data_IF_529259717787
#
_entry.id   IF_529259717787
#
_cell.length_a   1.000
_cell.length_b   1.000
_cell.length_c   1.000
_cell.angle_alpha   90.00
_cell.angle_beta   90.00
_cell.angle_gamma   90.00
#
_symmetry.space_group_name_H-M   'P 1'
#
loop_
_entity.id
_entity.type
_entity.pdbx_description
1 polymer ?
#
# COMPACT_ATOMS: atom_id res chain seq x y z
N UNK A 1 -25.59 9.53 32.10
CA UNK A 1 -25.54 9.25 33.56
C UNK A 1 -24.03 8.98 33.66
N UNK A 2 -23.01 9.09 33.20
CA UNK A 2 -21.22 8.56 33.85
C UNK A 2 -20.67 9.96 34.52
N UNK A 3 -21.61 11.08 34.78
CA UNK A 3 -20.84 11.95 36.01
C UNK A 3 -20.85 11.48 37.42
N UNK A 4 -21.54 10.86 37.57
CA UNK A 4 -22.30 10.62 38.87
C UNK A 4 -21.45 9.37 39.56
N UNK A 5 -20.35 9.02 39.11
CA UNK A 5 -19.99 7.56 39.81
C UNK A 5 -18.54 7.12 39.24
N UNK A 6 -17.79 8.94 39.23
CA UNK A 6 -16.53 8.46 39.43
C UNK A 6 -15.35 7.70 38.93
N UNK A 7 -15.99 7.29 37.62
CA UNK A 7 -14.90 6.61 36.62
C UNK A 7 -14.00 7.21 35.46
N UNK A 8 -13.06 8.36 35.98
CA UNK A 8 -12.49 9.23 34.59
C UNK A 8 -11.71 8.15 34.52
N UNK A 9 -11.59 6.89 34.57
CA UNK A 9 -10.51 6.05 33.72
C UNK A 9 -10.90 5.42 32.02
N UNK A 10 -12.04 4.98 31.76
CA UNK A 10 -12.31 4.74 30.63
C UNK A 10 -13.59 5.29 30.19
N UNK A 11 -13.29 6.29 29.84
CA UNK A 11 -13.98 7.39 28.66
C UNK A 11 -13.33 6.43 27.16
N UNK A 12 -14.01 6.89 26.08
CA UNK A 12 -13.37 6.10 24.44
C UNK A 12 -12.32 7.22 24.28
N UNK A 13 -12.40 8.83 24.86
CA UNK A 13 -11.21 9.68 24.86
C UNK A 13 -9.85 9.09 25.22
N UNK A 14 -9.27 8.30 26.03
CA UNK A 14 -8.26 7.37 26.15
C UNK A 14 -7.70 6.13 25.22
N UNK A 15 -8.74 5.50 24.68
CA UNK A 15 -9.07 4.32 23.86
C UNK A 15 -7.91 4.10 22.84
N UNK A 16 -7.62 5.41 21.81
CA UNK A 16 -6.93 5.15 20.87
C UNK A 16 -6.04 5.64 21.12
N UNK A 17 -4.93 6.33 22.32
CA UNK A 17 -3.99 6.12 22.77
C UNK A 17 -3.39 5.12 23.52
N UNK A 18 -4.08 4.11 24.47
CA UNK A 18 -3.83 3.32 24.79
C UNK A 18 -3.74 1.66 23.81
N UNK A 19 -4.55 1.65 22.94
CA UNK A 19 -4.81 1.05 21.64
C UNK A 19 -3.37 1.08 20.76
N UNK A 20 -2.71 2.37 20.54
CA UNK A 20 -1.45 2.73 19.89
C UNK A 20 -0.42 1.80 20.57
N UNK A 21 -0.61 2.27 22.03
CA UNK A 21 0.79 2.25 23.10
C UNK A 21 0.58 0.22 22.22
N UNK A 22 -0.41 -0.47 23.43
CA UNK A 22 -0.05 -1.67 23.34
C UNK A 22 0.11 -2.26 21.87
N UNK A 23 -0.25 -1.85 20.73
CA UNK A 23 -0.04 -2.16 19.51
C UNK A 23 1.64 -1.84 19.19
N UNK A 24 1.94 -0.66 19.62
CA UNK A 24 3.41 -0.42 19.60
C UNK A 24 4.60 -1.21 19.86
N UNK A 25 3.88 -1.59 21.58
CA UNK A 25 5.04 -2.65 22.35
C UNK A 25 5.19 -4.03 21.31
N UNK A 26 3.86 -4.53 20.92
CA UNK A 26 4.34 -5.93 20.31
C UNK A 26 5.12 -5.52 18.87
N UNK A 27 5.46 -4.64 18.29
CA UNK A 27 5.71 -4.06 17.18
C UNK A 27 7.24 -4.06 16.81
N UNK A 28 7.91 -3.74 17.87
CA UNK A 28 9.13 -3.17 18.31
C UNK A 28 10.10 -5.04 18.15
N UNK A 29 9.29 -6.20 17.91
CA UNK A 29 10.15 -7.53 18.02
C UNK A 29 10.24 -7.73 16.48
N UNK A 30 9.16 -7.83 15.42
CA UNK A 30 8.83 -7.46 14.03
C UNK A 30 9.78 -7.09 13.38
N UNK A 31 10.01 -5.62 14.09
CA UNK A 31 10.52 -4.47 13.43
C UNK A 31 12.46 -4.49 13.26
N UNK A 32 12.21 -5.64 14.24
CA UNK A 32 14.11 -5.85 14.47
C UNK A 32 14.29 -6.99 13.71
N UNK A 33 13.19 -7.75 13.28
CA UNK A 33 13.37 -9.18 12.91
C UNK A 33 13.36 -9.23 11.22
N UNK A 34 12.98 -7.90 10.62
CA UNK A 34 12.81 -7.37 9.53
C UNK A 34 14.30 -6.89 8.98
N UNK A 35 14.65 -5.58 10.05
CA UNK A 35 16.03 -4.80 9.78
C UNK A 35 17.80 -6.28 9.87
N UNK A 36 17.24 -7.09 10.37
CA UNK A 36 17.71 -8.42 10.74
C UNK A 36 17.89 -9.03 8.99
N UNK A 37 16.52 -9.67 8.52
CA UNK A 37 16.73 -9.89 7.07
C UNK A 37 17.45 -9.10 5.84
N UNK A 38 17.03 -8.26 6.03
CA UNK A 38 17.00 -6.47 4.74
C UNK A 38 18.45 -6.53 4.79
N UNK A 39 19.60 -6.59 6.34
CA UNK A 39 20.70 -6.45 6.29
C UNK A 39 21.69 -7.81 5.76
N UNK A 40 20.89 -9.27 6.07
CA UNK A 40 21.53 -10.27 5.36
C UNK A 40 21.53 -10.35 4.08
N UNK A 41 20.09 -9.81 3.44
CA UNK A 41 20.08 -10.03 1.78
C UNK A 41 21.13 -9.20 1.36
N UNK A 42 20.96 -7.69 1.94
CA UNK A 42 22.30 -7.03 1.32
C UNK A 42 23.93 -7.05 1.57
N UNK A 43 23.82 -8.15 2.65
CA UNK A 43 25.16 -8.84 3.03
C UNK A 43 25.49 -9.90 1.93
N UNK A 44 24.55 -10.39 1.66
CA UNK A 44 24.47 -11.63 0.53
C UNK A 44 24.97 -11.09 -0.70
N UNK A 45 24.45 -9.68 -0.88
CA UNK A 45 24.41 -9.59 -2.51
C UNK A 45 25.78 -8.93 -2.73
N UNK A 46 25.95 -7.88 -1.11
CA UNK A 46 28.04 -7.56 -1.19
C UNK A 46 28.40 -8.68 -1.20
N UNK A 47 28.41 -9.96 -1.03
CA UNK A 47 29.33 -11.64 -1.37
C UNK A 47 29.16 -11.74 -2.53
N UNK A 48 28.56 -11.81 -2.91
CA UNK A 48 28.48 -12.06 -4.63
C UNK A 48 28.95 -10.98 -5.51
N UNK A 49 29.27 -9.26 -5.09
CA UNK A 49 29.93 -8.83 -6.05
C UNK A 49 31.09 -9.02 -5.42
N UNK A 50 31.55 -9.28 -4.26
CA UNK A 50 33.43 -9.23 -3.52
C UNK A 50 33.45 -10.69 -4.49
N UNK A 51 33.71 -11.53 -4.31
CA UNK A 51 33.88 -12.97 -5.16
C UNK A 51 34.09 -12.74 -6.22
N UNK A 52 33.14 -11.83 -7.29
CA UNK A 52 33.28 -11.78 -8.84
C UNK A 52 34.28 -11.14 -9.17
N UNK A 53 35.43 -10.46 -8.36
CA UNK A 53 36.41 -10.37 -8.56
C UNK A 53 37.51 -11.74 -8.32
N UNK A 54 37.78 -12.46 -7.36
CA UNK A 54 38.50 -13.28 -7.35
C UNK A 54 37.99 -15.07 -7.23
N UNK A 55 36.51 -15.29 -8.02
CA UNK A 55 36.38 -16.78 -8.04
C UNK A 55 35.92 -17.05 -9.41
N UNK A 56 36.01 -18.53 -9.69
CA UNK A 56 35.29 -19.35 -10.89
C UNK A 56 33.81 -18.93 -10.91
N UNK A 57 33.66 -18.35 -12.17
CA UNK A 57 31.66 -17.88 -12.35
C UNK A 57 31.00 -18.96 -12.39
N UNK A 58 31.37 -20.01 -12.75
CA UNK A 58 30.58 -21.37 -12.71
C UNK A 58 29.83 -21.57 -10.60
N UNK A 59 31.13 -21.74 -10.16
CA UNK A 59 30.39 -21.64 -8.77
C UNK A 59 30.29 -20.83 -8.25
N UNK A 60 30.22 -19.51 -8.39
CA UNK A 60 30.05 -18.99 -7.50
C UNK A 60 28.39 -18.55 -8.19
N UNK A 61 28.02 -18.78 -9.53
CA UNK A 61 26.83 -18.80 -10.35
C UNK A 61 25.53 -20.05 -9.40
N UNK A 62 25.97 -20.71 -9.03
CA UNK A 62 25.81 -22.15 -8.85
C UNK A 62 25.36 -22.11 -7.32
N UNK A 63 26.29 -21.77 -6.05
CA UNK A 63 25.97 -21.88 -5.20
C UNK A 63 25.42 -20.41 -4.57
N UNK A 64 25.19 -19.11 -5.08
CA UNK A 64 24.51 -18.11 -4.83
C UNK A 64 23.51 -18.00 -5.10
N UNK A 65 23.30 -18.73 -6.56
CA UNK A 65 21.20 -18.36 -7.09
C UNK A 65 21.05 -19.00 -6.50
N UNK A 66 21.01 -20.37 -5.60
CA UNK A 66 19.87 -21.02 -4.53
C UNK A 66 20.07 -19.91 -3.40
N UNK A 67 21.06 -19.99 -2.94
CA UNK A 67 20.94 -18.66 -1.30
C UNK A 67 20.28 -17.19 -1.92
N UNK A 68 20.34 -16.88 -2.89
CA UNK A 68 19.88 -15.75 -3.25
C UNK A 68 18.26 -15.83 -3.34
N UNK A 69 17.89 -17.25 -4.00
CA UNK A 69 16.13 -17.36 -4.16
C UNK A 69 15.71 -17.57 -3.07
N UNK A 70 16.69 -17.98 -2.23
CA UNK A 70 15.20 -18.90 -0.86
C UNK A 70 15.43 -17.75 0.34
N UNK A 71 16.77 -16.47 0.34
CA UNK A 71 16.83 -15.22 1.12
C UNK A 71 15.59 -14.40 0.21
N UNK A 72 15.46 -13.93 -0.50
CA UNK A 72 14.25 -13.27 -1.28
C UNK A 72 13.07 -14.53 -0.71
N UNK A 73 12.76 -15.20 -0.78
CA UNK A 73 11.71 -15.90 -0.59
C UNK A 73 11.24 -15.53 0.72
N UNK A 74 12.41 -16.11 1.39
CA UNK A 74 12.40 -15.88 3.38
C UNK A 74 11.75 -14.21 3.36
N UNK A 75 12.53 -13.01 2.60
CA UNK A 75 12.00 -11.72 2.97
C UNK A 75 10.61 -11.68 1.96
N UNK A 76 10.35 -11.95 1.00
CA UNK A 76 9.31 -12.11 0.20
C UNK A 76 7.80 -12.13 1.71
N UNK A 77 7.67 -13.00 2.26
CA UNK A 77 7.46 -14.04 3.18
C UNK A 77 6.66 -12.47 4.12
N UNK A 78 8.15 -12.12 4.48
CA UNK A 78 7.80 -11.44 5.63
C UNK A 78 7.40 -10.02 5.21
N UNK A 79 7.51 -9.14 3.82
CA UNK A 79 6.82 -8.05 3.52
C UNK A 79 5.54 -8.43 3.31
N UNK A 80 4.92 -9.35 2.88
CA UNK A 80 3.35 -9.68 3.10
C UNK A 80 2.98 -8.93 4.55
N UNK A 81 3.77 -9.17 5.54
CA UNK A 81 3.44 -9.12 6.78
C UNK A 81 4.03 -8.02 7.56
N UNK A 82 3.96 -6.95 6.89
CA UNK A 82 5.13 -5.82 7.31
C UNK A 82 5.13 -4.91 8.65
N UNK A 83 6.30 -5.12 9.10
CA UNK A 83 6.00 -4.85 10.68
C UNK A 83 5.92 -3.16 10.98
N UNK A 84 5.80 -2.46 10.11
CA UNK A 84 5.71 -1.04 9.92
C UNK A 84 4.61 -1.09 9.89
N UNK A 85 3.22 -1.70 9.70
CA UNK A 85 1.94 -1.09 10.28
C UNK A 85 1.35 -1.49 11.30
N UNK A 86 1.07 -0.82 12.28
CA UNK A 86 0.08 -1.17 13.33
C UNK A 86 -1.02 -1.67 13.12
N UNK A 87 -1.55 -3.39 12.71
CA UNK A 87 -2.68 -3.65 12.44
C UNK A 87 -3.44 -3.81 13.67
N UNK A 88 -4.45 -2.89 14.66
CA UNK A 88 -5.09 -2.65 15.47
C UNK A 88 -6.12 -3.76 15.82
N UNK A 89 -6.36 -3.97 14.33
CA UNK A 89 -7.17 -5.36 13.99
C UNK A 89 -6.86 -6.61 14.17
N UNK A 90 -5.42 -6.93 14.41
CA UNK A 90 -4.84 -8.40 14.77
C UNK A 90 -4.66 -8.38 16.30
N UNK A 91 -4.87 -7.35 16.95
CA UNK A 91 -4.68 -7.32 18.43
C UNK A 91 -5.91 -7.68 19.64
N UNK A 92 -6.06 -9.15 19.69
CA UNK A 92 -7.20 -9.58 20.48
C UNK A 92 -7.42 -9.04 21.61
N UNK A 93 -6.51 -8.57 22.32
CA UNK A 93 -6.56 -7.37 23.86
C UNK A 93 -7.03 -6.31 23.15
N UNK A 94 -6.48 -5.54 22.12
CA UNK A 94 -6.89 -4.44 21.32
C UNK A 94 -9.04 -4.39 21.34
N UNK A 95 -9.46 -5.79 21.09
CA UNK A 95 -10.92 -6.01 20.67
C UNK A 95 -12.16 -6.24 22.27
N UNK A 96 -10.88 -7.03 22.87
CA UNK A 96 -11.57 -7.20 24.23
C UNK A 96 -12.00 -6.09 25.04
N UNK A 97 -10.84 -4.79 25.03
CA UNK A 97 -11.01 -3.71 25.38
C UNK A 97 -11.91 -2.83 24.87
N UNK A 98 -11.96 -2.63 23.20
CA UNK A 98 -12.91 -1.94 22.51
C UNK A 98 -14.35 -3.00 22.74
N UNK A 99 -14.71 -3.57 23.09
CA UNK A 99 -15.65 -4.42 23.09
C UNK A 99 -16.20 -4.21 24.98
N UNK A 100 -15.62 -4.06 26.02
CA UNK A 100 -16.28 -3.65 26.80
C UNK A 100 -16.12 -2.12 26.70
N UNK A 101 -15.87 -1.32 26.18
CA UNK A 101 -16.14 0.48 26.31
C UNK A 101 -17.10 0.13 25.56
N UNK A 102 -17.79 -0.71 24.73
CA UNK A 102 -18.92 -0.36 23.57
C UNK A 102 -20.05 -0.55 24.21
N UNK A 103 -20.03 -2.28 24.79
CA UNK A 103 -21.02 -2.56 25.69
C UNK A 103 -20.92 -1.74 26.82
N UNK A 104 -20.24 -0.94 27.42
CA UNK A 104 -20.92 -0.09 28.23
C UNK A 104 -21.64 1.05 27.80
N UNK A 105 -20.77 1.85 26.85
CA UNK A 105 -21.43 3.30 26.38
C UNK A 105 -23.08 3.32 25.84
N UNK A 106 -23.26 1.84 24.95
CA UNK A 106 -24.43 1.52 24.16
C UNK A 106 -25.61 0.59 24.94
N UNK A 107 -24.88 0.51 26.48
CA UNK A 107 -26.45 -0.48 26.89
C UNK A 107 -27.23 -0.38 27.19
N UNK A 108 -27.86 0.96 27.28
CA UNK A 108 -29.03 1.69 27.37
C UNK A 108 -29.32 2.34 25.85
N UNK A 109 -28.99 1.52 24.74
CA UNK A 109 -29.49 2.30 23.39
C UNK A 109 -30.44 1.79 22.83
N UNK A 110 -31.50 2.10 22.50
CA UNK A 110 -32.83 1.51 21.68
C UNK A 110 -32.49 0.61 20.63
N UNK A 111 -33.61 0.01 20.28
CA UNK A 111 -33.03 -0.90 19.24
C UNK A 111 -33.39 0.07 17.43
N UNK A 112 -33.57 0.95 17.52
CA UNK A 112 -34.06 1.82 16.74
C UNK A 112 -32.58 2.85 16.30
N UNK A 113 -32.27 3.55 17.85
CA UNK A 113 -31.38 3.86 17.42
C UNK A 113 -29.82 3.01 17.49
N UNK A 114 -30.00 2.11 17.78
CA UNK A 114 -28.96 0.85 17.63
C UNK A 114 -28.45 0.48 15.89
N UNK A 115 -29.71 0.38 15.44
CA UNK A 115 -30.07 0.12 14.05
C UNK A 115 -29.24 1.24 13.43
N UNK A 116 -29.79 2.33 13.71
CA UNK A 116 -29.13 3.84 12.93
C UNK A 116 -27.66 4.19 13.06
N UNK A 117 -27.04 3.61 14.34
CA UNK A 117 -25.94 3.70 14.66
C UNK A 117 -25.22 2.64 13.72
N UNK A 118 -25.30 1.37 13.74
CA UNK A 118 -24.92 0.13 13.24
C UNK A 118 -24.55 0.67 11.68
N UNK A 119 -26.04 1.09 10.60
CA UNK A 119 -25.93 1.55 9.52
C UNK A 119 -24.98 2.65 9.21
N UNK A 120 -25.11 3.96 10.16
CA UNK A 120 -23.65 4.84 9.81
C UNK A 120 -22.35 4.24 9.67
N UNK A 121 -21.98 3.67 11.03
CA UNK A 121 -20.63 2.91 11.09
C UNK A 121 -20.15 2.11 9.83
N UNK A 122 -21.15 1.46 9.52
CA UNK A 122 -21.18 -0.06 8.52
C UNK A 122 -20.56 1.41 7.41
N UNK A 123 -21.74 2.43 7.07
CA UNK A 123 -21.22 3.13 5.77
C UNK A 123 -19.91 4.19 6.04
N UNK A 124 -19.62 4.20 7.30
CA UNK A 124 -18.16 5.29 7.40
C UNK A 124 -17.04 3.84 7.51
N UNK A 125 -17.47 2.62 7.58
CA UNK A 125 -16.36 1.99 7.67
C UNK A 125 -15.72 1.21 6.21
N UNK A 126 -16.96 1.70 5.16
CA UNK A 126 -16.72 1.48 3.93
C UNK A 126 -15.96 2.53 3.37
N UNK A 127 -16.49 3.37 3.73
CA UNK A 127 -15.92 5.07 2.74
C UNK A 127 -14.23 4.81 3.80
N UNK A 128 -13.88 4.47 4.84
CA UNK A 128 -12.67 4.83 5.30
C UNK A 128 -11.42 3.51 4.45
N UNK A 129 -12.43 2.30 4.32
CA UNK A 129 -11.45 1.16 3.71
C UNK A 129 -11.79 2.19 2.07
N UNK A 130 -12.45 2.17 1.78
CA UNK A 130 -12.61 2.51 0.04
C UNK A 130 -11.71 3.90 -0.43
N UNK A 131 -11.49 4.53 0.55
CA UNK A 131 -10.95 6.04 0.98
C UNK A 131 -9.51 5.81 -0.46
N UNK A 132 -8.52 4.70 0.16
CA UNK A 132 -6.86 4.58 -0.42
C UNK A 132 -7.59 4.61 -1.96
N UNK A 133 -8.38 3.95 -2.26
CA UNK A 133 -8.65 4.02 -3.81
C UNK A 133 -8.63 4.95 -4.95
N UNK A 134 -9.27 6.26 -3.93
CA UNK A 134 -9.40 7.54 -4.42
C UNK A 134 -8.06 7.93 -4.40
N UNK A 135 -7.39 7.61 -3.86
CA UNK A 135 -5.76 8.42 -3.73
C UNK A 135 -5.11 7.43 -4.62
N UNK A 136 -4.80 6.50 -4.92
CA UNK A 136 -4.36 5.82 -5.69
C UNK A 136 -4.90 6.30 -6.85
N UNK A 137 -6.01 6.23 -7.48
CA UNK A 137 -6.69 6.88 -8.53
C UNK A 137 -6.60 8.09 -8.77
N UNK A 138 -5.97 9.12 -7.81
CA UNK A 138 -5.75 10.40 -8.19
C UNK A 138 -4.61 10.34 -8.20
N UNK A 139 -3.11 9.52 -7.70
CA UNK A 139 -2.04 9.61 -8.10
C UNK A 139 -1.28 9.14 -9.32
N UNK A 140 -2.22 7.90 -10.04
CA UNK A 140 -2.31 7.67 -11.12
C UNK A 140 -2.23 8.21 -12.17
N UNK A 141 -3.38 9.46 -12.05
CA UNK A 141 -3.92 9.95 -13.00
C UNK A 141 -3.28 11.37 -12.99
N UNK A 142 -2.14 11.41 -12.10
CA UNK A 142 -1.66 13.09 -11.37
C UNK A 142 0.22 12.65 -12.58
N UNK A 143 0.76 11.45 -12.15
CA UNK A 143 1.98 11.10 -12.15
C UNK A 143 1.87 10.00 -13.59
N UNK A 144 1.41 10.02 -14.60
CA UNK A 144 1.10 9.88 -15.81
C UNK A 144 1.33 10.62 -16.92
N UNK A 145 1.73 10.64 -17.94
CA UNK A 145 1.07 11.49 -19.33
C UNK A 145 -0.35 11.12 -20.07
N UNK A 146 -0.65 11.99 -21.01
CA UNK A 146 -1.94 11.62 -21.63
C UNK A 146 -2.38 10.41 -22.35
N UNK A 147 -1.13 10.09 -22.81
CA UNK A 147 -0.99 9.03 -23.89
C UNK A 147 -1.20 7.65 -23.14
N UNK A 148 -0.22 7.63 -21.86
CA UNK A 148 0.13 6.29 -20.64
C UNK A 148 -1.51 6.77 -20.29
N UNK A 149 -2.56 7.45 -19.75
CA UNK A 149 -3.55 7.68 -19.30
C UNK A 149 -4.67 6.48 -19.91
N UNK A 150 -4.02 7.00 -21.16
CA UNK A 150 -5.30 6.65 -22.31
C UNK A 150 -4.71 4.62 -22.34
N UNK A 151 -4.00 4.61 -22.73
CA UNK A 151 -3.35 3.11 -22.59
C UNK A 151 -3.95 2.15 -21.22
N UNK A 152 -3.73 3.35 -19.98
CA UNK A 152 -4.16 1.99 -19.01
C UNK A 152 -5.49 2.00 -18.73
N UNK A 153 -6.27 3.06 -18.59
CA UNK A 153 -7.79 3.02 -19.19
C UNK A 153 -8.37 2.06 -20.03
N UNK A 154 -7.50 1.70 -21.48
CA UNK A 154 -7.84 0.91 -22.19
C UNK A 154 -7.74 -0.71 -21.84
N UNK A 155 -6.73 -0.68 -20.63
CA UNK A 155 -6.06 -2.29 -20.44
C UNK A 155 -7.14 -2.10 -19.21
N UNK A 156 -7.52 -1.76 -18.11
CA UNK A 156 -8.71 -1.51 -17.03
C UNK A 156 -10.24 -1.92 -17.81
N UNK A 157 -10.40 -1.01 -18.67
CA UNK A 157 -11.22 -1.48 -19.68
C UNK A 157 -12.05 -2.93 -20.25
N UNK A 158 -10.84 -3.43 -21.14
CA UNK A 158 -10.60 -4.85 -21.40
C UNK A 158 -10.24 -5.52 -19.65
N UNK A 159 -10.11 -5.36 -18.70
CA UNK A 159 -9.91 -5.92 -17.68
C UNK A 159 -11.31 -6.31 -16.90
N UNK A 160 -12.13 -5.03 -17.41
CA UNK A 160 -13.45 -5.56 -16.34
C UNK A 160 -14.32 -5.77 -17.55
N UNK A 161 -14.38 -6.07 -18.53
CA UNK A 161 -14.96 -6.79 -19.47
C UNK A 161 -14.72 -8.57 -19.13
N UNK A 162 -13.66 -8.95 -18.83
CA UNK A 162 -13.21 -9.85 -18.43
C UNK A 162 -14.05 -11.36 -16.92
N UNK A 163 -14.46 -9.97 -16.25
CA UNK A 163 -14.96 -10.19 -14.93
C UNK A 163 -15.93 -10.02 -14.82
N UNK A 164 -17.07 -9.01 -16.12
CA UNK A 164 -18.42 -9.21 -16.15
C UNK A 164 -19.07 -10.05 -15.56
N UNK A 165 -19.02 -11.57 -15.94
CA UNK A 165 -19.67 -12.54 -15.66
C UNK A 165 -19.95 -12.95 -14.36
N UNK A 166 -18.79 -12.30 -13.34
CA UNK A 166 -18.36 -13.16 -12.04
C UNK A 166 -18.70 -11.99 -10.90
N UNK A 167 -18.93 -10.74 -11.32
CA UNK A 167 -19.43 -9.94 -10.23
C UNK A 167 -20.75 -9.64 -10.37
N UNK A 168 -21.45 -8.76 -9.39
CA UNK A 168 -22.80 -8.92 -8.57
C UNK A 168 -23.35 -7.53 -9.94
N UNK A 169 -24.53 -8.10 -10.47
CA UNK A 169 -25.13 -6.64 -11.85
C UNK A 169 -24.70 -5.37 -11.73
N UNK A 170 -25.26 -5.20 -9.81
CA UNK A 170 -25.33 -4.02 -9.34
C UNK A 170 -23.39 -3.20 -9.24
N UNK A 171 -22.98 -4.49 -8.57
CA UNK A 171 -21.42 -3.80 -8.07
C UNK A 171 -20.65 -3.80 -9.19
N UNK A 172 -20.99 -4.19 -10.51
CA UNK A 172 -20.48 -3.71 -11.94
C UNK A 172 -20.89 -3.05 -12.62
N UNK A 173 -21.91 -2.42 -12.35
CA UNK A 173 -22.68 -0.76 -12.59
C UNK A 173 -21.73 -0.26 -12.47
N UNK A 174 -21.39 0.39 -10.55
CA UNK A 174 -20.74 1.19 -10.16
C UNK A 174 -19.42 1.02 -10.36
N UNK A 175 -18.67 0.11 -10.63
CA UNK A 175 -17.31 -0.21 -11.34
C UNK A 175 -17.14 0.62 -12.59
N UNK A 176 -18.04 0.39 -13.67
CA UNK A 176 -18.11 0.88 -14.76
C UNK A 176 -18.24 2.94 -14.39
N UNK A 177 -19.45 2.80 -13.58
CA UNK A 177 -19.74 4.17 -13.47
C UNK A 177 -18.39 5.13 -12.78
N UNK A 178 -17.19 4.29 -12.23
CA UNK A 178 -15.85 4.64 -11.30
C UNK A 178 -15.05 4.70 -12.64
N UNK A 179 -15.41 3.93 -13.47
CA UNK A 179 -14.31 3.84 -14.33
C UNK A 179 -14.67 4.88 -15.31
N UNK A 180 -15.78 5.43 -16.28
CA UNK A 180 -16.62 6.29 -16.73
C UNK A 180 -15.79 7.50 -16.11
N UNK A 181 -16.33 7.66 -14.57
CA UNK A 181 -15.67 9.00 -14.03
C UNK A 181 -14.15 9.35 -14.53
N UNK A 182 -13.18 8.66 -14.17
CA UNK A 182 -12.10 8.53 -14.77
C UNK A 182 -12.15 9.03 -15.86
N UNK A 183 -11.93 8.34 -16.33
CA UNK A 183 -12.04 8.13 -18.27
C UNK A 183 -12.75 9.15 -18.95
N UNK A 184 -13.25 10.16 -18.14
CA UNK A 184 -13.72 11.36 -18.74
C UNK A 184 -13.19 12.80 -18.10
N UNK A 185 -12.31 12.32 -17.21
CA UNK A 185 -11.62 13.67 -16.75
C UNK A 185 -9.85 13.20 -16.42
N UNK A 186 -9.43 12.49 -17.06
CA UNK A 186 -7.81 11.76 -17.56
C UNK A 186 -7.00 13.09 -17.16
N UNK A 187 -7.37 14.53 -18.06
CA UNK A 187 -6.45 15.55 -17.62
C UNK A 187 -6.85 16.43 -16.20
N UNK A 188 -7.61 16.00 -15.25
CA UNK A 188 -8.01 16.71 -13.82
C UNK A 188 -6.81 16.22 -12.99
N UNK A 189 -6.10 17.08 -12.62
CA UNK A 189 -5.29 17.74 -11.65
C UNK A 189 -5.50 17.78 -10.46
N UNK A 190 -7.02 18.64 -10.02
CA UNK A 190 -7.82 19.11 -8.85
C UNK A 190 -8.08 17.85 -8.24
N UNK A 191 -7.03 17.56 -6.63
CA UNK A 191 -7.87 16.46 -6.01
C UNK A 191 -9.38 17.00 -5.46
N UNK A 192 -9.75 18.04 -5.19
CA UNK A 192 -11.54 18.26 -4.62
C UNK A 192 -12.39 17.88 -5.97
N UNK A 193 -12.08 17.52 -7.24
CA UNK A 193 -13.08 17.16 -8.64
C UNK A 193 -12.83 15.73 -8.33
N UNK A 194 -11.92 15.16 -8.05
CA UNK A 194 -11.62 14.03 -7.23
C UNK A 194 -13.25 13.55 -7.02
N UNK A 195 -12.48 13.77 -5.50
CA UNK A 195 -13.01 13.77 -4.27
C UNK A 195 -14.37 14.04 -4.42
N UNK A 196 -15.12 15.21 -5.09
CA UNK A 196 -16.70 15.72 -5.62
C UNK A 196 -17.21 14.18 -6.14
N UNK A 197 -16.74 14.03 -7.63
CA UNK A 197 -16.88 12.48 -8.36
C UNK A 197 -17.03 11.30 -7.75
N UNK A 198 -15.81 10.43 -6.85
CA UNK A 198 -15.35 9.40 -6.76
C UNK A 198 -16.31 9.16 -5.14
N UNK A 199 -15.98 9.72 -4.20
CA UNK A 199 -16.57 9.69 -2.98
C UNK A 199 -17.88 9.42 -2.93
N UNK A 200 -19.01 9.45 -3.78
CA UNK A 200 -20.16 8.73 -3.54
C UNK A 200 -20.14 7.47 -4.06
N UNK A 201 -19.54 6.89 -5.45
CA UNK A 201 -19.97 5.51 -5.81
C UNK A 201 -19.22 4.52 -5.20
N UNK A 202 -17.81 5.21 -4.60
CA UNK A 202 -16.77 4.77 -3.53
C UNK A 202 -17.50 3.94 -2.36
N UNK A 203 -18.12 5.06 -1.69
CA UNK A 203 -19.20 4.65 -0.45
C UNK A 203 -20.66 3.97 -0.72
N UNK A 204 -20.82 3.69 -1.70
CA UNK A 204 -21.86 2.62 -2.25
C UNK A 204 -21.54 1.01 -2.23
N UNK A 205 -20.37 1.05 -2.97
CA UNK A 205 -19.50 -0.31 -3.62
C UNK A 205 -18.98 -1.02 -2.43
N UNK A 206 -19.25 -2.29 -1.78
CA UNK A 206 -18.54 -3.07 -1.06
C UNK A 206 -17.24 -3.25 -1.51
N UNK A 207 -16.79 -3.61 -0.27
CA UNK A 207 -15.07 -3.16 -0.22
C UNK A 207 -14.03 -3.88 -1.32
N UNK A 208 -14.81 -5.46 -1.20
CA UNK A 208 -13.98 -6.55 -1.88
C UNK A 208 -14.10 -6.11 -3.28
N UNK A 209 -15.51 -5.41 -3.76
CA UNK A 209 -15.57 -5.31 -5.23
C UNK A 209 -14.77 -3.89 -5.56
N UNK A 210 -15.03 -2.62 -4.76
CA UNK A 210 -13.82 -2.15 -4.74
C UNK A 210 -12.27 -2.18 -4.75
N UNK A 211 -11.73 -3.50 -3.95
CA UNK A 211 -10.64 -3.31 -3.57
C UNK A 211 -10.35 -4.17 -5.30
N UNK A 212 -11.34 -5.16 -5.62
CA UNK A 212 -11.09 -5.50 -7.38
C UNK A 212 -10.48 -4.89 -8.40
N UNK A 213 -11.71 -3.63 -7.85
CA UNK A 213 -11.44 -2.43 -9.31
C UNK A 213 -9.68 -2.11 -8.68
N UNK A 214 -9.91 -1.62 -7.73
CA UNK A 214 -8.09 -0.90 -7.24
C UNK A 214 -7.33 -1.89 -7.74
N UNK A 215 -7.29 -3.20 -7.97
CA UNK A 215 -6.34 -4.24 -8.12
C UNK A 215 -6.64 -4.08 -9.60
N UNK A 216 -7.94 -3.87 -10.79
CA UNK A 216 -7.50 -3.68 -12.22
C UNK A 216 -6.37 -2.66 -12.03
N UNK A 217 -6.90 -1.52 -11.91
CA UNK A 217 -6.58 0.17 -12.05
C UNK A 217 -4.85 -0.42 -11.67
N UNK A 218 -4.59 -0.84 -10.53
CA UNK A 218 -2.82 -1.58 -10.43
C UNK A 218 -2.27 -2.12 -11.19
N UNK A 219 -2.74 -3.29 -11.78
CA UNK A 219 -2.13 -4.21 -13.04
C UNK A 219 -2.25 -3.50 -14.47
N UNK A 220 -2.91 -2.84 -14.61
CA UNK A 220 -3.00 -1.69 -15.52
C UNK A 220 -2.22 -0.75 -15.19
N UNK A 221 -1.92 -0.03 -14.51
CA UNK A 221 -0.35 1.33 -14.60
C UNK A 221 0.65 0.22 -13.86
N UNK A 222 0.74 -0.48 -13.19
CA UNK A 222 1.78 -0.71 -12.39
C UNK A 222 3.48 -1.00 -13.73
N UNK A 223 3.29 -1.21 -14.76
CA UNK A 223 4.20 -1.24 -16.03
C UNK A 223 4.56 0.63 -15.82
N UNK A 224 4.08 1.32 -16.10
CA UNK A 224 3.99 2.82 -16.73
C UNK A 224 4.49 3.05 -15.35
N UNK A 225 3.94 3.05 -14.21
CA UNK A 225 4.39 3.75 -12.98
C UNK A 225 5.62 3.47 -12.73
N UNK A 226 6.17 1.69 -13.15
CA UNK A 226 7.36 1.46 -12.85
C UNK A 226 8.48 1.71 -14.08
N UNK A 227 7.84 2.56 -15.30
CA UNK A 227 8.81 2.75 -15.88
C UNK A 227 9.55 4.53 -15.50
N UNK A 228 8.61 4.87 -15.09
CA UNK A 228 9.18 6.63 -14.48
C UNK A 228 10.17 6.18 -13.12
N UNK A 229 10.30 5.06 -12.74
CA UNK A 229 11.48 5.08 -11.30
C UNK A 229 12.84 4.45 -12.56
N UNK A 230 12.76 4.30 -13.63
CA UNK A 230 13.91 4.43 -14.52
C UNK A 230 15.13 5.49 -14.54
N UNK A 231 15.04 6.72 -14.27
CA UNK A 231 15.71 7.38 -13.85
C UNK A 231 16.40 7.53 -12.25
N UNK A 232 15.36 6.76 -11.07
CA UNK A 232 15.91 6.31 -9.88
C UNK A 232 16.84 4.96 -9.65
N UNK A 233 16.50 4.21 -10.44
CA UNK A 233 16.67 2.75 -10.65
C UNK A 233 18.27 2.33 -9.88
N UNK A 234 19.11 3.15 -10.92
CA UNK A 234 20.72 3.25 -10.24
C UNK A 234 20.58 3.98 -8.50
N UNK A 235 19.77 4.51 -8.06
CA UNK A 235 19.77 4.90 -7.15
C UNK A 235 19.49 4.06 -6.08
N UNK A 236 18.20 3.76 -6.17
CA UNK A 236 17.85 2.19 -6.16
C UNK A 236 18.62 1.44 -5.48
N UNK A 237 18.76 0.88 -6.83
CA UNK A 237 20.24 -0.51 -6.91
C UNK A 237 21.14 0.19 -5.60
N UNK A 238 22.07 1.17 -6.08
CA UNK A 238 22.81 1.84 -5.20
C UNK A 238 22.61 1.53 -3.52
N UNK A 239 21.39 1.87 -3.01
CA UNK A 239 21.28 2.17 -1.95
C UNK A 239 20.74 0.75 -1.29
N UNK A 240 20.19 -0.16 -2.36
CA UNK A 240 19.56 -1.29 -1.56
C UNK A 240 20.33 -1.93 -1.74
N UNK A 241 21.38 -1.99 -2.81
CA UNK A 241 22.43 -3.54 -3.06
C UNK A 241 23.79 -2.83 -3.46
N UNK A 242 24.26 -1.75 -2.82
CA UNK A 242 25.41 -1.45 -3.27
C UNK A 242 25.88 -1.58 -4.81
N UNK A 243 24.93 -1.39 -6.03
CA UNK A 243 24.71 -1.25 -7.39
C UNK A 243 24.22 -2.49 -7.80
N UNK A 244 24.66 -3.09 -9.18
CA UNK A 244 24.19 -3.64 -10.33
C UNK A 244 24.21 -4.93 -10.03
N UNK A 245 23.78 -6.11 -10.26
CA UNK A 245 24.36 -7.82 -9.63
C UNK A 245 24.54 -7.89 -11.51
N UNK A 246 25.84 -7.99 -11.80
CA UNK A 246 26.24 -8.44 -13.34
C UNK A 246 25.01 -9.84 -13.85
N UNK A 247 24.61 -9.31 -14.71
CA UNK A 247 24.35 -11.05 -15.32
C UNK A 247 24.42 -12.31 -14.88
N UNK A 248 25.90 -12.05 -15.93
CA UNK A 248 27.03 -13.63 -15.57
C UNK A 248 26.84 -14.29 -14.05
N UNK A 249 26.71 -13.53 -13.10
CA UNK A 249 26.93 -14.28 -11.68
C UNK A 249 25.49 -15.18 -11.29
N UNK A 250 25.05 -15.06 -11.86
CA UNK A 250 23.63 -15.82 -11.34
C UNK A 250 22.96 -16.34 -12.74
N UNK A 251 22.38 -17.91 -12.40
CA UNK A 251 21.17 -18.41 -13.26
C UNK A 251 20.17 -17.00 -14.39
N UNK A 252 19.63 -17.63 -14.74
CA UNK A 252 18.58 -16.88 -15.70
C UNK A 252 17.23 -17.11 -14.88
N UNK A 253 16.89 -18.06 -13.92
CA UNK A 253 15.91 -17.68 -12.91
C UNK A 253 16.30 -16.98 -11.76
N UNK A 254 17.41 -17.01 -10.91
CA UNK A 254 17.60 -15.95 -9.98
C UNK A 254 17.63 -14.47 -10.23
N UNK A 255 18.13 -14.53 -11.46
CA UNK A 255 17.76 -12.67 -12.26
C UNK A 255 16.57 -12.19 -12.47
N UNK A 256 15.84 -13.14 -13.01
CA UNK A 256 14.18 -12.97 -12.90
C UNK A 256 13.67 -12.65 -11.21
N UNK A 257 14.02 -13.50 -10.63
CA UNK A 257 13.19 -13.67 -9.59
C UNK A 257 14.06 -12.27 -8.63
N UNK A 258 15.37 -11.91 -8.65
CA UNK A 258 15.31 -10.97 -8.17
C UNK A 258 15.23 -9.37 -8.70
N UNK A 259 14.93 -9.46 -9.87
CA UNK A 259 14.28 -8.29 -11.08
C UNK A 259 12.66 -8.14 -10.65
N UNK A 260 12.07 -9.50 -10.40
CA UNK A 260 10.69 -9.36 -9.67
C UNK A 260 10.77 -8.99 -8.31
N UNK A 261 11.47 -9.46 -7.31
CA UNK A 261 11.69 -8.66 -6.38
C UNK A 261 11.98 -7.01 -5.57
N UNK A 262 13.02 -6.48 -7.12
CA UNK A 262 12.96 -5.23 -7.08
C UNK A 262 11.77 -4.56 -7.65
N UNK A 263 11.34 -5.03 -8.26
CA UNK A 263 9.95 -4.46 -8.78
C UNK A 263 8.51 -4.44 -7.71
N UNK A 264 8.82 -5.09 -7.01
CA UNK A 264 8.13 -5.10 -6.04
C UNK A 264 8.09 -4.77 -4.86
N UNK A 265 9.60 -4.25 -4.54
CA UNK A 265 10.24 -3.01 -3.82
C UNK A 265 9.53 -2.06 -4.13
N UNK A 266 10.21 -1.66 -5.37
CA UNK A 266 9.54 -0.46 -5.79
C UNK A 266 7.95 0.30 -5.73
N UNK A 267 7.24 -0.81 -6.08
CA UNK A 267 5.84 -0.70 -6.00
C UNK A 267 5.44 -0.47 -4.78
N UNK A 268 6.35 -1.31 -4.10
CA UNK A 268 5.71 -0.92 -2.22
C UNK A 268 6.27 0.64 -1.82
N UNK A 269 7.28 1.12 -2.18
CA UNK A 269 7.32 2.51 -2.12
C UNK A 269 6.34 3.50 -2.53
N UNK A 270 5.86 3.30 -3.79
CA UNK A 270 4.49 4.34 -3.99
C UNK A 270 3.62 3.60 -3.64
N UNK A 271 3.29 2.87 -2.82
CA UNK A 271 2.01 2.73 -1.89
C UNK A 271 2.58 4.08 -0.62
N UNK A 272 3.46 3.74 0.07
CA UNK A 272 4.02 5.01 0.75
C UNK A 272 3.91 6.26 0.54
N UNK A 273 4.37 6.68 -0.88
CA UNK A 273 4.20 7.82 -1.84
C UNK A 273 2.68 8.15 -1.58
N UNK A 274 1.58 7.50 -1.94
CA UNK A 274 0.44 7.46 -1.65
C UNK A 274 0.08 7.96 -0.36
N UNK A 275 -0.03 7.40 0.23
CA UNK A 275 -0.19 7.79 1.70
C UNK A 275 0.44 9.13 2.51
N UNK A 276 1.46 9.43 2.02
CA UNK A 276 2.46 10.34 2.19
C UNK A 276 1.84 11.75 1.49
N UNK A 277 1.61 11.47 0.09
CA UNK A 277 0.16 12.45 -0.28
C UNK A 277 -1.02 12.67 0.05
N UNK A 278 -1.40 11.52 0.67
CA UNK A 278 -3.01 11.87 1.10
C UNK A 278 -3.12 12.68 2.76
N UNK A 279 -1.95 11.88 2.89
CA UNK A 279 -1.21 13.06 4.38
C UNK A 279 -1.39 14.57 4.30
N UNK A 280 -0.57 14.96 3.09
CA UNK A 280 -0.24 16.45 2.67
C UNK A 280 -1.60 16.76 2.25
N UNK A 281 -2.22 16.56 1.64
CA UNK A 281 -3.30 16.78 0.78
C UNK A 281 -4.67 17.17 1.81
N UNK A 282 -4.63 16.46 2.65
CA UNK A 282 -4.97 16.50 3.54
C UNK A 282 -5.09 17.73 5.12
N UNK A 283 -3.64 18.50 4.76
CA UNK A 283 -3.04 19.11 5.60
C UNK A 283 -2.92 20.53 4.56
N UNK A 284 -3.53 20.46 3.75
CA UNK A 284 -3.57 21.76 2.52
C UNK A 284 -2.46 21.79 1.44
N UNK A 285 -1.43 20.68 1.78
CA UNK A 285 -0.33 20.85 1.31
C UNK A 285 -0.09 20.57 -0.34
N UNK A 286 -1.01 20.59 -1.48
CA UNK A 286 -1.57 20.16 -2.70
C UNK A 286 -0.17 20.16 -3.22
N UNK A 287 -0.02 21.54 -3.66
CA UNK A 287 1.34 22.10 -4.89
C UNK A 287 2.70 21.11 -4.33
N UNK A 288 2.97 21.20 -2.80
CA UNK A 288 4.44 20.54 -3.01
C UNK A 288 4.70 18.97 -3.27
N UNK A 289 3.12 18.18 -3.78
CA UNK A 289 3.69 16.97 -4.40
C UNK A 289 3.07 16.77 -5.39
N UNK A 290 2.70 17.87 -6.18
CA UNK A 290 2.44 17.41 -7.29
C UNK A 290 3.68 17.87 -8.32
N UNK A 291 4.42 18.73 -7.72
CA UNK A 291 5.70 18.71 -7.83
C UNK A 291 7.04 17.43 -8.09
N UNK A 292 7.02 16.90 -7.40
CA UNK A 292 7.55 15.93 -7.48
C UNK A 292 7.37 14.79 -8.23
N UNK A 293 8.34 13.87 -8.74
CA UNK A 293 8.52 12.90 -9.58
C UNK A 293 7.67 11.67 -8.71
N UNK A 294 7.77 10.73 -9.19
CA UNK A 294 7.34 9.39 -9.03
C UNK A 294 8.62 9.04 -8.13
N UNK A 295 8.93 8.23 -6.55
CA UNK A 295 10.06 7.91 -6.42
C UNK A 295 10.60 9.19 -5.28
N UNK A 296 10.12 9.99 -5.67
CA UNK A 296 10.53 11.17 -4.54
C UNK A 296 10.73 10.83 -2.84
N UNK A 297 9.92 9.95 -2.04
CA UNK A 297 10.23 9.33 -0.73
C UNK A 297 10.94 8.85 -0.76
N UNK A 298 11.55 7.77 -1.72
CA UNK A 298 12.53 6.95 -1.03
C UNK A 298 13.96 7.97 -1.58
N UNK A 299 13.76 8.64 -2.20
CA UNK A 299 14.71 9.54 -2.55
C UNK A 299 15.48 10.91 -1.26
N UNK A 300 14.25 11.13 -0.73
CA UNK A 300 14.52 12.04 0.74
C UNK A 300 15.07 11.33 1.32
N UNK A 301 14.46 9.83 1.60
CA UNK A 301 14.61 9.23 2.37
C UNK A 301 16.58 8.78 3.00
N UNK A 302 17.18 8.67 1.15
CA UNK A 302 17.97 8.49 1.14
C UNK A 302 19.01 9.39 1.12
N UNK A 303 18.72 10.71 0.24
CA UNK A 303 19.90 11.82 0.29
C UNK A 303 19.27 12.86 1.13
N UNK A 304 18.99 12.90 2.77
CA UNK A 304 19.05 14.02 3.09
C UNK A 304 19.70 14.76 2.86
N UNK A 305 18.73 16.23 2.80
CA UNK A 305 19.41 17.45 2.01
C UNK A 305 19.78 18.18 3.50
#
# INVERSE_FOLDING_TARGET
>A
MQGIMGNEQTSCWNLRQNLIRKASESQDYDKREFEDQYHELRNLISEIKSQSVSGSLDKIKTHYSRKLMDKISEFKIMTIHSPIRILLQNHSESWTYVKLIASQEFSSISSTNANKLILLLEHGHRLRRNLPILHRIYYCMTKTEDDEKGLIMDLVGRRLKLIENKIKKGELKIMREIYEIIQQNLSQICYKTWTNKLLKPLSILPHYSAKLFDDLLFESSKHTILSKFSSYERLFNASVFNGPITIDLLTPEAHTKLNEFFNDTLLASVEEEIEFMAYMLKKGRIDTHLEKDVGYVFRDAIMPS
#
